data_IF_811189474621
#
_entry.id   IF_811189474621
#
_cell.length_a   1.000
_cell.length_b   1.000
_cell.length_c   1.000
_cell.angle_alpha   90.00
_cell.angle_beta   90.00
_cell.angle_gamma   90.00
#
_symmetry.space_group_name_H-M   'P 1'
#
loop_
_entity.id
_entity.type
_entity.pdbx_description
1 polymer ?
#
# COMPACT_ATOMS: atom_id res chain seq x y z
N UNK A 1 4.66 -17.07 7.52
CA UNK A 1 4.49 -15.89 7.01
C UNK A 1 5.09 -15.37 5.63
N UNK A 2 5.16 -14.23 5.47
CA UNK A 2 5.38 -13.62 3.86
C UNK A 2 6.79 -14.28 3.32
N UNK A 3 7.59 -14.82 4.07
CA UNK A 3 8.98 -15.42 3.74
C UNK A 3 8.43 -16.88 5.04
N UNK A 4 8.62 -17.82 3.76
CA UNK A 4 8.27 -19.13 4.09
C UNK A 4 9.23 -20.27 3.00
N UNK A 5 9.96 -21.15 3.92
CA UNK A 5 10.44 -22.20 2.74
C UNK A 5 9.92 -22.50 1.52
N UNK A 6 10.55 -22.72 0.44
CA UNK A 6 9.56 -23.54 -0.49
C UNK A 6 8.46 -24.72 -0.36
N UNK A 7 9.02 -25.39 0.81
CA UNK A 7 8.04 -26.44 1.23
C UNK A 7 7.02 -25.96 1.80
N UNK A 8 6.93 -24.85 2.45
CA UNK A 8 5.89 -24.16 3.47
C UNK A 8 6.29 -24.89 4.83
N UNK A 9 7.61 -25.76 5.46
CA UNK A 9 7.68 -26.20 6.31
C UNK A 9 8.13 -24.99 7.82
N UNK A 10 8.47 -24.18 7.09
CA UNK A 10 9.85 -23.01 7.73
C UNK A 10 9.21 -22.11 7.71
N UNK A 11 9.15 -21.55 8.74
CA UNK A 11 9.04 -19.48 8.59
C UNK A 11 10.82 -19.41 8.61
N UNK A 12 11.11 -18.29 7.76
CA UNK A 12 12.27 -18.31 7.61
C UNK A 12 12.40 -16.20 7.80
N UNK A 13 11.56 -16.01 9.07
CA UNK A 13 11.37 -14.64 9.65
C UNK A 13 12.42 -14.54 10.57
N UNK A 14 12.66 -15.46 11.47
CA UNK A 14 13.22 -15.32 13.15
C UNK A 14 14.37 -16.22 12.64
N UNK A 15 15.33 -15.46 13.73
CA UNK A 15 16.86 -15.85 14.03
C UNK A 15 17.71 -15.64 15.49
N UNK A 16 17.56 -17.27 16.28
CA UNK A 16 17.32 -16.70 17.45
C UNK A 16 19.26 -16.28 17.81
N UNK A 17 19.66 -16.42 17.00
CA UNK A 17 21.53 -16.37 17.39
C UNK A 17 21.29 -15.26 16.96
N UNK A 18 20.65 -14.19 16.32
CA UNK A 18 21.20 -12.73 16.17
C UNK A 18 20.37 -11.62 16.93
N UNK A 19 21.12 -10.44 17.43
CA UNK A 19 20.90 -9.65 18.55
C UNK A 19 19.31 -8.89 18.55
N UNK A 20 19.10 -9.01 17.04
CA UNK A 20 17.45 -8.33 16.30
C UNK A 20 16.38 -9.71 16.07
N UNK A 21 16.52 -10.48 16.64
CA UNK A 21 15.64 -11.90 16.62
C UNK A 21 15.24 -12.36 15.02
N UNK A 22 15.97 -11.66 13.91
CA UNK A 22 16.02 -11.87 12.73
C UNK A 22 16.62 -12.35 12.05
N UNK A 23 16.75 -13.11 11.02
CA UNK A 23 17.32 -13.93 9.86
C UNK A 23 17.96 -13.29 9.26
N UNK A 24 18.77 -13.10 8.46
CA UNK A 24 19.79 -12.65 7.38
C UNK A 24 18.38 -12.08 6.24
N UNK A 25 17.86 -13.27 6.12
CA UNK A 25 16.58 -12.39 4.60
C UNK A 25 15.50 -11.87 5.87
N UNK A 26 14.95 -11.60 6.60
CA UNK A 26 13.91 -10.56 6.94
C UNK A 26 14.75 -9.58 7.12
N UNK A 27 15.57 -9.86 8.09
CA UNK A 27 16.45 -8.45 7.40
C UNK A 27 16.29 -7.30 6.80
N UNK A 28 17.22 -7.86 5.31
CA UNK A 28 17.31 -7.38 4.43
C UNK A 28 15.72 -6.62 2.91
N UNK A 29 14.64 -7.83 3.31
CA UNK A 29 13.53 -7.75 3.48
C UNK A 29 13.23 -6.53 3.75
N UNK A 30 12.96 -6.04 5.37
CA UNK A 30 12.87 -5.56 5.98
C UNK A 30 13.35 -3.54 5.44
N UNK A 31 14.51 -4.12 5.09
CA UNK A 31 15.53 -2.69 4.68
C UNK A 31 15.22 -2.32 3.07
N UNK A 32 14.14 -3.01 2.37
CA UNK A 32 13.86 -2.74 1.09
C UNK A 32 12.42 -2.20 1.34
N UNK A 33 11.66 -2.81 2.74
CA UNK A 33 10.31 -2.38 2.90
C UNK A 33 10.61 -0.85 3.33
N UNK A 34 11.38 -0.40 3.87
CA UNK A 34 11.72 1.14 4.39
C UNK A 34 12.51 2.06 3.66
N UNK A 35 13.53 1.38 2.83
CA UNK A 35 13.90 2.29 1.93
C UNK A 35 12.99 2.63 0.32
N UNK A 36 11.95 1.61 0.45
CA UNK A 36 10.99 1.89 -0.11
C UNK A 36 9.51 2.51 0.27
N UNK A 37 9.95 3.33 1.80
CA UNK A 37 8.30 3.66 2.25
C UNK A 37 7.81 4.77 2.20
N UNK A 38 8.74 5.56 1.82
CA UNK A 38 7.61 6.79 0.89
C UNK A 38 6.96 6.60 -0.37
N UNK A 39 7.70 5.88 -1.15
CA UNK A 39 7.05 5.80 -2.70
C UNK A 39 5.75 4.24 -1.55
N UNK A 40 5.86 3.52 -0.76
CA UNK A 40 4.82 2.77 -0.68
C UNK A 40 3.55 3.14 -0.18
N UNK A 41 3.75 4.89 0.49
CA UNK A 41 2.75 5.56 0.84
C UNK A 41 1.64 5.49 -0.08
N UNK A 42 1.93 5.67 -1.01
CA UNK A 42 0.77 6.11 -2.56
C UNK A 42 -0.10 4.74 -2.40
N UNK A 43 0.46 3.22 -1.84
CA UNK A 43 -0.56 2.22 -2.38
C UNK A 43 -1.21 1.90 -1.07
N UNK A 44 -0.59 2.91 0.39
CA UNK A 44 -0.66 2.23 1.32
C UNK A 44 -2.39 3.06 1.82
N UNK A 45 -1.85 4.22 1.21
CA UNK A 45 -3.17 5.91 1.68
C UNK A 45 -3.22 6.25 0.54
N UNK A 46 -3.89 5.72 -0.56
CA UNK A 46 -4.29 6.12 -2.03
C UNK A 46 -5.07 7.35 -2.08
N UNK A 47 -5.58 7.92 -0.70
CA UNK A 47 -6.68 8.86 -0.98
C UNK A 47 -5.95 10.36 -0.06
N UNK A 48 -6.39 11.37 -0.52
CA UNK A 48 -5.87 12.75 0.74
C UNK A 48 -6.80 11.83 2.01
N UNK A 49 -7.88 11.98 2.59
CA UNK A 49 -8.03 11.58 3.60
C UNK A 49 -7.58 10.72 4.58
N UNK A 50 -6.68 9.70 3.58
CA UNK A 50 -6.11 8.63 4.32
C UNK A 50 -4.45 9.50 5.38
N UNK A 51 -4.54 10.69 5.24
CA UNK A 51 -3.38 11.50 5.37
C UNK A 51 -3.30 12.27 6.90
N UNK A 52 -4.57 12.46 6.57
CA UNK A 52 -5.03 12.83 8.22
C UNK A 52 -4.88 12.19 9.57
N UNK A 53 -4.36 10.97 8.78
CA UNK A 53 -4.14 10.48 10.09
C UNK A 53 -2.70 10.24 10.82
N UNK A 54 -2.22 10.34 9.90
CA UNK A 54 -0.43 10.41 9.76
C UNK A 54 -0.17 11.77 10.58
N UNK A 55 0.03 11.82 12.18
CA UNK A 55 -0.28 12.65 13.06
C UNK A 55 0.46 12.13 13.84
N UNK A 56 1.25 12.80 14.93
CA UNK A 56 2.09 12.47 15.98
C UNK A 56 1.13 11.67 17.37
N UNK A 57 0.75 10.57 18.23
CA UNK A 57 -0.17 9.90 18.72
C UNK A 57 -1.05 10.00 18.48
N UNK A 58 -1.60 9.94 17.02
CA UNK A 58 -2.69 8.84 16.15
C UNK A 58 -2.80 7.80 16.66
N UNK A 59 -1.87 6.64 16.59
CA UNK A 59 -1.33 5.30 16.79
C UNK A 59 -0.98 4.90 15.06
N UNK A 60 -0.35 6.18 14.68
CA UNK A 60 -0.68 6.01 13.06
C UNK A 60 1.58 6.42 13.24
N UNK A 61 1.78 5.20 12.09
CA UNK A 61 3.34 5.60 11.89
C UNK A 61 3.55 7.35 11.11
N UNK A 62 4.55 7.64 11.58
CA UNK A 62 5.15 8.85 10.84
C UNK A 62 6.80 8.91 10.55
N UNK A 63 7.14 7.82 10.90
CA UNK A 63 8.58 7.84 10.25
C UNK A 63 8.67 6.18 9.59
N UNK A 64 9.61 6.19 8.88
CA UNK A 64 9.94 4.47 7.98
C UNK A 64 10.71 4.22 8.70
N UNK A 65 10.64 3.29 9.84
CA UNK A 65 11.04 3.02 11.17
C UNK A 65 10.54 1.44 11.67
N UNK A 66 11.46 0.86 12.26
CA UNK A 66 11.11 -0.57 12.95
C UNK A 66 10.89 -0.77 14.25
N UNK A 67 10.61 -2.25 14.72
CA UNK A 67 10.63 -2.28 16.20
C UNK A 67 10.17 -3.37 16.52
N UNK A 68 10.84 -4.12 17.65
CA UNK A 68 10.41 -5.24 18.03
C UNK A 68 9.10 -4.89 19.21
N UNK A 69 7.83 -5.86 18.59
CA UNK A 69 6.60 -5.80 19.40
C UNK A 69 6.49 -4.17 19.63
N UNK A 70 6.67 -3.17 18.75
CA UNK A 70 6.67 -1.54 18.89
C UNK A 70 5.54 -0.50 17.99
N UNK A 71 4.74 -0.26 18.43
CA UNK A 71 3.35 0.08 17.67
C UNK A 71 3.64 1.14 17.37
N UNK A 72 4.58 2.28 17.67
CA UNK A 72 4.80 3.34 17.00
C UNK A 72 6.10 2.92 16.03
N UNK A 73 6.34 2.45 15.36
CA UNK A 73 6.90 2.29 14.46
C UNK A 73 6.30 2.18 13.52
N UNK A 74 6.49 2.02 11.62
CA UNK A 74 6.10 1.88 10.43
C UNK A 74 6.09 0.26 10.44
N UNK A 75 6.75 -0.49 10.67
CA UNK A 75 6.95 -2.04 10.56
C UNK A 75 7.09 -2.53 12.28
N UNK A 76 6.17 -3.19 12.44
CA UNK A 76 6.18 -3.68 14.42
C UNK A 76 6.51 -5.69 13.83
N UNK A 77 7.64 -5.68 14.05
CA UNK A 77 8.52 -6.90 14.31
C UNK A 77 7.32 -7.78 15.66
N UNK A 78 6.42 -8.60 14.90
CA UNK A 78 6.15 -9.61 15.82
C UNK A 78 6.49 -11.16 15.92
N UNK A 79 7.46 -11.54 17.03
CA UNK A 79 7.88 -12.81 17.63
C UNK A 79 6.72 -13.79 17.98
N UNK A 80 7.19 -14.99 17.32
CA UNK A 80 6.55 -16.50 17.54
C UNK A 80 6.22 -16.60 18.97
N UNK A 81 5.50 -16.08 19.96
CA UNK A 81 5.17 -16.33 21.63
C UNK A 81 5.62 -17.40 22.09
N UNK A 82 6.03 -18.98 20.95
CA UNK A 82 6.14 -20.43 21.76
C UNK A 82 7.18 -20.78 21.49
N UNK A 83 8.34 -19.83 20.75
CA UNK A 83 9.85 -20.26 20.21
C UNK A 83 9.85 -20.86 19.02
N UNK A 84 8.77 -21.50 18.74
CA UNK A 84 8.78 -22.27 17.15
C UNK A 84 8.88 -21.68 16.20
N UNK A 85 8.64 -20.66 15.95
CA UNK A 85 9.61 -19.35 14.98
C UNK A 85 7.87 -18.74 14.10
N UNK A 86 7.00 -20.53 14.25
CA UNK A 86 5.97 -20.41 13.08
C UNK A 86 4.86 -19.00 13.15
N UNK A 87 4.80 -18.19 14.30
CA UNK A 87 4.03 -17.19 14.76
C UNK A 87 4.98 -15.77 13.87
N UNK A 88 5.86 -15.86 13.86
CA UNK A 88 6.71 -14.30 13.24
C UNK A 88 6.63 -13.58 12.61
N UNK A 89 6.08 -13.03 12.49
CA UNK A 89 5.41 -11.66 11.00
C UNK A 89 5.84 -10.35 11.13
N UNK A 90 5.88 -9.43 9.98
CA UNK A 90 6.00 -8.24 10.30
C UNK A 90 4.78 -7.83 10.14
N UNK A 91 4.06 -7.00 10.73
CA UNK A 91 3.00 -5.97 10.74
C UNK A 91 3.51 -4.50 10.20
N UNK A 92 2.78 -4.14 9.08
CA UNK A 92 2.52 -3.00 8.50
C UNK A 92 1.84 -2.36 8.84
N UNK A 93 2.24 -1.06 9.69
CA UNK A 93 1.27 -0.19 10.15
C UNK A 93 0.74 1.17 9.60
N UNK A 94 0.97 0.66 8.35
CA UNK A 94 0.63 2.14 7.66
C UNK A 94 -0.43 2.23 6.73
N UNK A 95 -1.26 0.96 5.97
CA UNK A 95 -2.13 1.03 5.11
C UNK A 95 -3.16 1.19 5.72
N UNK A 96 -4.26 2.06 5.18
CA UNK A 96 -5.20 2.93 5.53
C UNK A 96 -6.67 1.60 4.86
N UNK A 97 -7.85 1.61 5.33
CA UNK A 97 -8.98 0.85 5.18
C UNK A 97 -9.11 1.29 3.70
N UNK A 98 -8.72 2.11 3.34
CA UNK A 98 -9.05 2.91 2.00
C UNK A 98 -7.94 1.91 0.60
N UNK A 99 -7.07 1.42 1.07
CA UNK A 99 -6.17 1.14 0.33
C UNK A 99 -6.76 -0.29 -0.30
N UNK A 100 -6.16 -0.88 -1.48
CA UNK A 100 -6.44 -1.69 -2.04
C UNK A 100 -5.40 -2.75 -1.93
N UNK A 101 -6.36 -4.10 -0.59
CA UNK A 101 -5.13 -5.01 0.08
C UNK A 101 -4.58 -5.81 -0.88
N UNK A 102 -4.85 -5.94 -2.45
CA UNK A 102 -3.54 -6.54 -3.34
C UNK A 102 -2.74 -5.52 -3.84
N UNK A 103 -3.24 -4.87 -3.76
CA UNK A 103 -1.86 -3.60 -4.10
C UNK A 103 -1.12 -3.42 -2.98
N UNK A 104 -1.59 -3.41 -1.69
CA UNK A 104 -0.38 -2.95 -0.68
C UNK A 104 0.08 -4.49 -0.34
N UNK A 105 -0.06 -5.73 -0.67
CA UNK A 105 0.47 -6.56 -0.26
C UNK A 105 1.41 -7.03 -1.42
N UNK A 106 1.31 -6.39 -3.06
CA UNK A 106 1.75 -6.92 -3.81
C UNK A 106 3.30 -5.90 -3.71
N UNK A 107 3.30 -4.55 -3.57
CA UNK A 107 4.17 -3.13 -3.81
C UNK A 107 4.88 -3.36 -2.44
N UNK A 108 4.29 -4.22 -0.79
CA UNK A 108 5.17 -4.55 0.26
C UNK A 108 5.65 -6.02 0.07
N UNK A 109 5.58 -6.60 -0.91
CA UNK A 109 6.66 -7.62 -1.46
C UNK A 109 7.73 -7.30 -2.26
N UNK A 110 7.25 -6.52 -3.07
CA UNK A 110 8.06 -6.14 -4.20
C UNK A 110 9.60 -5.56 -3.48
N UNK A 111 9.28 -4.40 -2.55
CA UNK A 111 9.72 -3.81 -1.93
C UNK A 111 10.67 -4.41 -1.24
N UNK A 112 10.52 -5.53 -0.72
CA UNK A 112 10.85 -6.57 0.72
C UNK A 112 12.00 -7.66 -0.55
N UNK A 113 11.70 -7.60 -1.83
CA UNK A 113 12.56 -8.54 -2.89
C UNK A 113 13.46 -7.79 -3.06
N UNK A 114 13.50 -6.26 -3.57
CA UNK A 114 14.61 -5.01 -3.64
C UNK A 114 15.30 -5.54 -2.62
N UNK A 115 14.86 -4.79 -1.10
CA UNK A 115 16.47 -5.29 -0.28
C UNK A 115 16.85 -6.27 -0.24
N UNK A 116 16.49 -7.89 -0.62
CA UNK A 116 16.99 -9.28 -0.74
C UNK A 116 18.33 -8.85 -1.66
N UNK A 117 17.45 -8.53 -2.82
CA UNK A 117 18.34 -8.80 -4.35
C UNK A 117 19.68 -7.88 -4.42
N UNK A 118 19.42 -6.65 -3.76
CA UNK A 118 20.25 -5.26 -3.68
C UNK A 118 21.11 -5.93 -2.23
N UNK A 119 20.90 -6.96 -1.53
CA UNK A 119 21.43 -7.00 0.06
C UNK A 119 21.50 -6.16 1.02
N UNK A 120 20.48 -4.88 1.21
CA UNK A 120 20.37 -4.25 2.07
C UNK A 120 20.70 -4.51 3.61
N UNK A 121 20.46 -3.53 4.22
CA UNK A 121 21.01 -3.74 5.64
C UNK A 121 19.89 -2.45 6.43
N UNK A 122 18.83 -3.01 7.05
CA UNK A 122 18.35 -2.13 7.41
C UNK A 122 18.47 -1.32 9.23
N UNK A 123 18.33 0.13 9.24
CA UNK A 123 18.39 0.45 10.30
C UNK A 123 18.41 -0.31 11.75
N UNK A 124 18.70 0.32 12.76
CA UNK A 124 18.69 -0.12 14.02
C UNK A 124 17.45 -0.22 14.20
N UNK A 125 16.65 -0.86 15.22
CA UNK A 125 15.36 -0.90 16.11
C UNK A 125 15.29 0.18 16.63
N UNK A 126 14.55 0.52 16.71
CA UNK A 126 13.96 1.57 17.70
C UNK A 126 13.30 1.05 18.94
N UNK A 127 13.96 1.41 20.12
CA UNK A 127 13.38 1.00 21.10
C UNK A 127 12.67 2.46 22.01
N UNK A 128 11.35 2.05 22.54
CA UNK A 128 10.85 3.21 23.26
C UNK A 128 9.85 3.62 22.12
N UNK A 129 9.33 4.97 22.40
CA UNK A 129 8.22 5.68 21.86
C UNK A 129 8.72 6.53 20.25
N UNK A 130 8.50 5.81 19.17
CA UNK A 130 9.44 6.65 18.02
C UNK A 130 8.59 8.07 17.86
N UNK A 131 7.72 8.52 17.85
CA UNK A 131 7.32 9.83 18.04
C UNK A 131 7.94 11.04 18.89
N UNK A 132 8.52 10.09 19.68
CA UNK A 132 9.76 11.01 20.52
C UNK A 132 11.42 11.12 20.09
N UNK A 133 11.21 10.66 18.70
CA UNK A 133 12.53 11.02 18.05
C UNK A 133 12.48 12.01 17.61
N UNK A 134 13.93 12.49 17.79
CA UNK A 134 14.29 13.71 16.92
C UNK A 134 14.27 13.40 15.70
N UNK A 135 14.14 14.63 14.88
CA UNK A 135 14.40 14.72 13.20
C UNK A 135 15.79 14.56 12.65
N UNK A 136 16.64 14.70 13.70
CA UNK A 136 18.25 14.48 13.36
C UNK A 136 18.57 12.85 13.32
N UNK A 137 18.09 12.27 13.86
CA UNK A 137 17.78 10.24 14.30
C UNK A 137 18.23 10.07 13.21
N UNK A 138 18.52 10.19 11.79
CA UNK A 138 18.63 9.38 10.78
C UNK A 138 17.53 8.23 9.86
N UNK A 139 16.13 8.24 10.70
CA UNK A 139 15.24 7.69 10.52
C UNK A 139 14.34 8.81 9.08
N UNK A 140 14.03 8.45 8.14
CA UNK A 140 12.86 9.46 6.71
C UNK A 140 11.60 9.16 7.24
N UNK A 141 11.09 10.52 7.65
CA UNK A 141 9.82 11.04 8.04
C UNK A 141 9.08 10.24 6.68
N UNK A 142 7.43 9.92 6.85
CA UNK A 142 6.58 9.22 6.30
C UNK A 142 6.19 10.23 5.53
N UNK A 143 5.32 10.83 4.56
CA UNK A 143 4.45 11.46 3.69
C UNK A 143 3.22 11.80 4.45
N UNK A 144 3.25 12.94 4.59
CA UNK A 144 2.56 13.96 5.38
C UNK A 144 0.87 14.44 4.00
N UNK A 145 1.57 14.06 2.82
CA UNK A 145 -0.14 14.00 1.93
C UNK A 145 0.09 13.26 1.07
N UNK A 146 -0.76 12.88 0.00
CA UNK A 146 -1.20 12.00 -1.09
C UNK A 146 -0.11 12.80 -2.02
N UNK A 147 0.15 14.30 -2.37
CA UNK A 147 0.96 14.44 -2.93
C UNK A 147 2.69 13.93 -2.58
N UNK A 148 2.94 14.65 -1.52
CA UNK A 148 4.09 14.16 -1.40
C UNK A 148 4.68 12.35 -1.51
N UNK A 149 3.39 11.49 -1.21
CA UNK A 149 3.67 9.88 -1.70
C UNK A 149 3.36 9.55 -2.68
N UNK A 150 2.62 10.40 -4.37
CA UNK A 150 2.70 10.25 -5.59
C UNK A 150 3.75 10.58 -5.74
N UNK A 151 4.91 12.12 -5.48
CA UNK A 151 5.87 12.42 -5.77
C UNK A 151 6.91 11.66 -5.22
N UNK A 152 7.37 11.15 -4.23
CA UNK A 152 7.89 9.65 -4.18
C UNK A 152 7.81 8.55 -4.32
N UNK A 153 6.88 7.65 -4.94
CA UNK A 153 6.48 6.91 -6.05
C UNK A 153 6.97 7.28 -7.28
N UNK A 154 6.95 8.58 -8.23
CA UNK A 154 7.49 9.14 -9.02
C UNK A 154 9.24 9.00 -9.35
N UNK A 155 9.52 9.36 -8.28
CA UNK A 155 11.14 9.53 -8.01
C UNK A 155 11.85 7.96 -7.51
N UNK A 156 10.92 6.88 -7.36
CA UNK A 156 11.51 5.17 -6.83
C UNK A 156 11.82 4.73 -8.04
N UNK A 157 12.86 4.96 -8.91
CA UNK A 157 13.02 4.30 -10.01
C UNK A 157 13.11 2.53 -9.65
N UNK A 158 13.69 2.07 -8.76
CA UNK A 158 14.02 1.04 -8.19
C UNK A 158 13.03 0.20 -8.03
N UNK A 159 11.31 0.92 -7.59
CA UNK A 159 10.42 0.24 -7.07
C UNK A 159 9.60 -0.05 -8.62
N UNK A 160 10.13 0.96 -9.28
CA UNK A 160 9.65 1.37 -10.56
C UNK A 160 9.84 0.01 -11.50
N UNK A 161 11.27 -0.53 -11.15
CA UNK A 161 11.92 -1.85 -12.17
C UNK A 161 11.28 -2.96 -11.55
N UNK A 162 10.89 -3.03 -10.17
CA UNK A 162 10.19 -4.31 -9.63
C UNK A 162 8.60 -4.28 -10.27
N UNK A 163 8.36 -3.16 -9.97
CA UNK A 163 6.51 -3.63 -10.24
C UNK A 163 6.22 -3.18 -11.92
N UNK A 164 7.26 -2.67 -12.83
CA UNK A 164 6.67 -2.37 -14.00
C UNK A 164 6.63 -1.13 -14.30
N UNK A 165 7.12 -0.09 -15.25
CA UNK A 165 7.19 1.40 -15.06
C UNK A 165 5.71 1.21 -15.84
N UNK A 166 5.04 0.69 -16.89
CA UNK A 166 3.70 0.89 -17.56
C UNK A 166 2.90 0.91 -16.31
N UNK A 167 2.74 -0.21 -15.55
CA UNK A 167 1.72 -0.39 -13.99
C UNK A 167 2.07 0.92 -13.21
N UNK A 168 3.01 1.45 -12.87
CA UNK A 168 3.33 2.55 -11.85
C UNK A 168 2.58 3.58 -12.42
N UNK A 169 2.99 3.95 -13.54
CA UNK A 169 2.40 5.37 -14.27
C UNK A 169 1.11 5.13 -14.35
N UNK A 170 0.37 4.27 -15.02
CA UNK A 170 -1.08 3.89 -14.92
C UNK A 170 -1.59 4.03 -13.41
N UNK A 171 -1.10 3.67 -12.16
CA UNK A 171 -1.43 3.87 -11.08
C UNK A 171 -1.25 5.23 -10.65
N UNK A 172 -0.28 5.91 -10.84
CA UNK A 172 -0.09 7.43 -10.47
C UNK A 172 -1.00 8.55 -11.17
N UNK A 173 -1.48 8.20 -12.99
CA UNK A 173 -2.27 8.60 -13.17
C UNK A 173 -3.66 8.56 -12.79
N UNK A 174 -4.23 7.35 -12.38
CA UNK A 174 -5.21 7.04 -11.64
C UNK A 174 -5.75 7.25 -10.55
N UNK A 175 -4.92 7.49 -9.56
CA UNK A 175 -4.72 8.29 -8.16
C UNK A 175 -5.06 10.01 -8.72
N UNK A 176 -3.66 10.43 -9.61
CA UNK A 176 -4.02 11.79 -9.55
C UNK A 176 -5.07 12.12 -10.03
N UNK A 177 -5.89 11.55 -11.20
CA UNK A 177 -6.75 12.18 -11.89
C UNK A 177 -8.21 11.93 -10.77
N UNK A 178 -8.29 10.93 -10.15
CA UNK A 178 -9.43 11.00 -8.74
C UNK A 178 -9.09 11.11 -7.93
N UNK A 179 -8.51 11.43 -7.43
CA UNK A 179 -7.88 11.93 -5.76
C UNK A 179 -7.66 13.56 -6.17
N UNK A 180 -6.72 13.52 -6.79
CA UNK A 180 -5.95 14.99 -6.52
C UNK A 180 -6.82 15.85 -7.27
N UNK A 181 -7.37 15.74 -8.55
CA UNK A 181 -8.12 16.58 -9.23
C UNK A 181 -9.30 16.35 -9.53
N UNK A 182 -10.20 15.20 -8.81
CA UNK A 182 -11.90 15.20 -8.56
C UNK A 182 -12.15 15.26 -7.27
N UNK A 183 -11.68 14.39 -6.67
CA UNK A 183 -11.82 15.29 -4.96
C UNK A 183 -12.06 16.56 -4.89
N UNK A 184 -11.06 17.46 -4.42
CA UNK A 184 -11.33 18.94 -4.30
C UNK A 184 -12.25 19.32 -4.85
N UNK A 185 -12.78 18.77 -6.10
CA UNK A 185 -13.49 19.49 -6.83
C UNK A 185 -14.86 19.22 -6.14
N UNK A 186 -15.12 17.88 -5.68
CA UNK A 186 -16.17 17.74 -5.32
C UNK A 186 -16.90 18.72 -4.09
N UNK A 187 -16.03 18.53 -3.55
CA UNK A 187 -15.61 19.68 -1.75
C UNK A 187 -16.13 20.50 -2.06
N UNK A 188 -15.48 21.48 -3.05
CA UNK A 188 -15.77 22.82 -3.52
C UNK A 188 -17.12 22.98 -3.96
N UNK A 189 -17.83 22.14 -4.73
CA UNK A 189 -19.11 22.30 -5.32
C UNK A 189 -20.17 21.78 -4.35
N UNK A 190 -19.68 20.68 -2.87
CA UNK A 190 -20.96 20.87 -2.28
C UNK A 190 -20.62 21.62 -0.66
N UNK A 191 -19.68 22.53 -1.27
CA UNK A 191 -19.87 24.00 -0.30
C UNK A 191 -21.01 24.90 -0.59
N UNK A 192 -21.71 25.08 -1.99
CA UNK A 192 -22.00 25.82 -2.58
C UNK A 192 -23.77 24.13 -2.64
N UNK A 193 -25.11 24.92 -2.22
CA UNK A 193 -26.46 24.23 -1.93
C UNK A 193 -26.38 23.57 -2.99
N UNK A 194 -25.82 23.30 -4.31
CA UNK A 194 -26.32 22.45 -5.47
C UNK A 194 -25.63 21.44 -5.76
N UNK A 195 -25.91 20.31 -4.93
CA UNK A 195 -25.42 18.73 -5.63
C UNK A 195 -26.18 18.15 -5.59
N UNK A 196 -26.77 18.35 -6.89
CA UNK A 196 -27.80 17.55 -8.23
C UNK A 196 -27.62 17.45 -9.88
N UNK A 197 -26.26 17.86 -9.89
CA UNK A 197 -25.65 18.34 -11.30
C UNK A 197 -24.84 17.84 -11.97
N UNK A 198 -23.72 17.17 -11.24
CA UNK A 198 -22.34 17.03 -12.02
C UNK A 198 -21.99 15.37 -12.14
N UNK A 199 -22.64 14.67 -12.17
CA UNK A 199 -22.31 13.17 -12.15
C UNK A 199 -22.76 12.71 -13.86
N UNK A 200 -23.35 13.64 -14.92
CA UNK A 200 -23.41 13.19 -16.22
C UNK A 200 -22.42 13.68 -17.61
N UNK A 201 -21.18 14.14 -16.64
CA UNK A 201 -21.20 14.77 -18.77
C UNK A 201 -19.63 13.67 -18.68
N UNK A 202 -19.12 12.04 -18.58
CA UNK A 202 -18.27 11.10 -19.04
C UNK A 202 -18.77 10.10 -19.20
N UNK A 203 -20.08 10.07 -20.05
CA UNK A 203 -20.79 8.98 -19.74
C UNK A 203 -20.81 7.91 -21.18
N UNK A 204 -19.74 8.14 -22.00
CA UNK A 204 -19.09 7.32 -23.67
C UNK A 204 -18.67 5.90 -22.82
N UNK A 205 -17.42 6.22 -21.67
CA UNK A 205 -16.78 5.02 -21.19
C UNK A 205 -17.75 4.40 -19.86
N UNK A 206 -17.72 4.72 -19.40
CA UNK A 206 -19.12 4.61 -18.01
C UNK A 206 -20.13 3.77 -18.52
N UNK A 207 -20.13 3.76 -19.36
CA UNK A 207 -21.59 2.64 -20.41
C UNK A 207 -21.23 1.20 -20.56
N UNK A 208 -20.30 1.21 -20.67
CA UNK A 208 -19.01 -0.27 -20.91
C UNK A 208 -19.06 -0.63 -20.04
N UNK A 209 -18.50 0.23 -18.48
CA UNK A 209 -18.70 -0.63 -17.31
C UNK A 209 -19.70 -1.08 -16.51
N UNK A 210 -20.83 0.02 -16.69
CA UNK A 210 -22.29 -0.41 -16.27
C UNK A 210 -23.15 -1.47 -16.74
N UNK A 211 -22.24 -1.61 -17.82
CA UNK A 211 -23.45 -3.04 -18.06
C UNK A 211 -22.47 -3.87 -17.43
N UNK A 212 -21.28 -4.12 -17.27
CA UNK A 212 -20.58 -5.54 -16.29
C UNK A 212 -20.83 -4.98 -15.33
N UNK A 213 -21.48 -4.38 -14.58
CA UNK A 213 -21.64 -3.97 -13.20
C UNK A 213 -22.91 -3.94 -13.10
N UNK A 214 -23.81 -3.85 -13.89
CA UNK A 214 -25.35 -4.00 -14.00
C UNK A 214 -26.30 -2.86 -13.07
N UNK A 215 -26.31 -1.70 -13.83
CA UNK A 215 -27.11 -0.78 -12.55
C UNK A 215 -28.52 -1.07 -13.24
N UNK A 216 -29.35 -1.35 -12.93
CA UNK A 216 -30.79 -0.98 -13.57
C UNK A 216 -30.82 0.74 -14.29
N UNK A 217 -31.74 0.42 -15.08
CA UNK A 217 -31.81 1.61 -15.72
C UNK A 217 -32.70 2.73 -15.37
N UNK A 218 -32.80 2.39 -13.97
CA UNK A 218 -33.54 3.59 -12.71
C UNK A 218 -32.53 4.43 -11.75
N UNK A 219 -31.42 3.61 -11.96
CA UNK A 219 -30.13 4.33 -10.85
C UNK A 219 -30.55 3.70 -9.70
N UNK A 220 -31.43 2.88 -8.81
CA UNK A 220 -31.11 2.16 -8.31
C UNK A 220 -29.57 0.84 -8.03
N UNK A 221 -29.19 1.33 -6.99
CA UNK A 221 -27.81 0.47 -6.56
C UNK A 221 -28.59 -1.15 -6.07
N UNK A 222 -28.05 -2.29 -7.42
CA UNK A 222 -27.99 -3.17 -7.17
C UNK A 222 -26.92 -3.73 -5.93
N UNK A 223 -28.11 -4.84 -5.41
CA UNK A 223 -27.37 -5.39 -3.78
C UNK A 223 -26.33 -6.60 -4.74
N UNK A 224 -25.48 -6.55 -4.91
CA UNK A 224 -24.06 -7.78 -5.29
C UNK A 224 -23.85 -8.47 -4.33
N UNK A 225 -23.71 -9.59 -4.44
CA UNK A 225 -22.83 -10.45 -3.14
C UNK A 225 -21.23 -10.27 -3.32
N UNK A 226 -20.72 -10.24 -2.23
CA UNK A 226 -19.24 -10.69 -1.78
C UNK A 226 -18.71 -11.21 -3.28
N UNK A 227 -19.74 -12.70 -3.51
CA UNK A 227 -19.05 -13.35 -4.77
C UNK A 227 -19.15 -13.22 -5.99
N UNK A 228 -20.41 -12.43 -6.24
CA UNK A 228 -20.58 -11.54 -7.18
C UNK A 228 -19.46 -10.64 -7.94
N UNK A 229 -19.41 -9.83 -6.42
CA UNK A 229 -18.34 -8.44 -6.92
C UNK A 229 -16.80 -9.38 -7.03
N UNK A 230 -16.43 -10.50 -6.46
CA UNK A 230 -15.55 -11.13 -6.84
C UNK A 230 -15.53 -12.13 -8.00
N UNK A 231 -16.16 -12.44 -8.71
CA UNK A 231 -16.45 -12.88 -9.76
C UNK A 231 -16.19 -11.85 -11.29
N UNK A 232 -17.04 -10.55 -10.50
CA UNK A 232 -16.79 -9.57 -12.11
C UNK A 232 -15.65 -8.91 -11.76
N UNK A 233 -14.84 -8.89 -10.91
CA UNK A 233 -13.63 -7.94 -10.48
C UNK A 233 -12.52 -9.35 -11.08
N UNK A 234 -12.57 -10.42 -11.14
CA UNK A 234 -12.11 -11.39 -11.53
C UNK A 234 -11.92 -11.38 -13.79
N UNK A 235 -13.40 -11.01 -13.77
CA UNK A 235 -13.98 -10.98 -15.37
C UNK A 235 -12.81 -9.35 -15.73
N UNK A 236 -13.29 -8.31 -15.13
CA UNK A 236 -12.64 -7.31 -15.52
C UNK A 236 -10.77 -7.79 -15.76
N UNK A 237 -10.51 -8.42 -15.04
CA UNK A 237 -8.78 -8.79 -15.36
C UNK A 237 -8.52 -9.35 -16.11
N UNK A 238 -9.64 -10.65 -16.34
CA UNK A 238 -9.47 -11.15 -17.81
C UNK A 238 -10.08 -10.65 -19.06
N UNK A 239 -10.77 -9.48 -19.20
CA UNK A 239 -10.82 -8.74 -20.42
C UNK A 239 -9.32 -7.47 -20.56
N UNK A 240 -8.59 -6.92 -19.66
CA UNK A 240 -8.23 -6.36 -19.78
C UNK A 240 -6.37 -7.63 -20.40
N UNK A 241 -6.46 -8.52 -19.73
CA UNK A 241 -5.31 -9.53 -20.67
C UNK A 241 -5.65 -9.85 -22.02
N UNK A 242 -6.99 -9.37 -22.21
CA UNK A 242 -7.51 -9.84 -23.75
C UNK A 242 -7.00 -8.43 -24.59
N UNK A 243 -7.98 -7.42 -24.72
CA UNK A 243 -7.41 -6.26 -24.87
C UNK A 243 -6.09 -5.75 -25.03
N UNK A 244 -4.87 -6.61 -24.03
CA UNK A 244 -3.26 -6.36 -24.47
C UNK A 244 -3.00 -7.34 -25.05
N UNK A 245 -4.03 -8.61 -25.63
CA UNK A 245 -3.34 -9.67 -26.74
C UNK A 245 -3.58 -8.95 -27.88
N UNK A 246 -4.38 -8.29 -28.23
CA UNK A 246 -5.06 -7.79 -29.13
C UNK A 246 -4.22 -6.82 -29.54
N UNK A 247 -3.58 -5.99 -28.67
CA UNK A 247 -2.61 -4.76 -29.16
C UNK A 247 -1.23 -5.24 -29.89
N UNK A 248 -0.88 -6.73 -30.27
CA UNK A 248 -0.05 -7.39 -30.63
C UNK A 248 -0.49 -7.45 -31.88
#
# INVERSE_FOLDING_TARGET
>A
GILGSKDRSSNLMEDERHASGLSSIARRFLAGVLEHASALSAFAAPTIDSYWRVTSGSWAPTRACWGIENRTCMIRFISASNGDGRGARFEWRQPSSAANPYLALATFVAAGIDGIQRGLTPPNHVVGDAYSLDDGCGLDLLPTSLTEAIEALKDDEKLHAILGDDFVQWYLHSVETEELQTCPRMYRQSDSRVAHGVLTNNLGEIDKVRRLWGSADDGSLINLTNEEIAQRSAGLANWCVQQYAELR
#
